data_IF_225786765513
#
_entry.id   IF_225786765513
#
_cell.length_a   1.000
_cell.length_b   1.000
_cell.length_c   1.000
_cell.angle_alpha   90.00
_cell.angle_beta   90.00
_cell.angle_gamma   90.00
#
_symmetry.space_group_name_H-M   'P 1'
#
loop_
_entity.id
_entity.type
_entity.pdbx_description
1 polymer ?
#
# COMPACT_ATOMS: atom_id res chain seq x y z
N UNK A 1 0.42 90.70 -16.35
CA UNK A 1 1.16 89.48 -15.14
C UNK A 1 0.96 88.40 -15.88
N UNK A 2 2.11 87.56 -15.84
CA UNK A 2 2.38 86.44 -16.06
C UNK A 2 1.40 85.19 -17.15
N UNK A 3 2.12 84.67 -17.38
CA UNK A 3 2.77 83.30 -17.17
C UNK A 3 1.79 82.06 -17.09
N UNK A 4 1.77 80.87 -17.05
CA UNK A 4 2.40 80.29 -17.82
C UNK A 4 1.64 78.57 -18.08
N UNK A 5 2.13 78.09 -18.95
CA UNK A 5 2.18 76.52 -19.31
C UNK A 5 1.14 75.66 -19.46
N UNK A 6 0.72 75.18 -20.80
CA UNK A 6 0.57 73.68 -21.60
C UNK A 6 1.94 73.29 -20.59
N UNK A 7 0.80 71.72 -20.27
CA UNK A 7 1.96 70.17 -19.94
C UNK A 7 0.30 69.47 -20.07
N UNK A 8 0.35 68.82 -21.29
CA UNK A 8 1.03 67.93 -22.13
C UNK A 8 1.45 66.74 -21.27
N UNK A 9 0.74 65.88 -20.90
CA UNK A 9 0.30 64.50 -20.30
C UNK A 9 0.02 63.42 -21.47
N UNK A 10 1.01 62.68 -22.11
CA UNK A 10 0.79 62.09 -23.27
C UNK A 10 0.75 60.86 -22.10
N UNK A 11 -0.06 60.36 -22.48
CA UNK A 11 -0.16 58.96 -21.30
C UNK A 11 0.77 57.56 -21.91
N UNK A 12 1.89 57.29 -21.47
CA UNK A 12 2.70 56.71 -22.03
C UNK A 12 2.02 55.12 -21.95
N UNK A 13 2.15 54.81 -23.46
CA UNK A 13 1.11 53.42 -23.44
C UNK A 13 2.15 52.59 -23.66
N UNK A 14 2.82 51.82 -22.54
CA UNK A 14 3.79 50.72 -21.96
C UNK A 14 2.99 49.37 -22.83
N UNK A 15 3.83 49.04 -24.04
CA UNK A 15 3.85 47.82 -24.54
C UNK A 15 4.16 46.93 -23.14
N UNK A 16 2.56 46.23 -22.62
CA UNK A 16 2.68 45.14 -22.34
C UNK A 16 2.40 44.11 -23.40
N UNK A 17 4.02 43.69 -23.67
CA UNK A 17 4.04 42.44 -24.42
C UNK A 17 4.27 40.97 -23.39
N UNK A 18 3.21 41.01 -23.18
CA UNK A 18 3.03 39.57 -22.43
C UNK A 18 3.74 38.15 -23.01
N UNK A 19 4.47 38.15 -23.02
CA UNK A 19 5.38 36.95 -23.12
C UNK A 19 4.36 35.89 -22.89
N UNK A 20 3.46 35.42 -24.41
CA UNK A 20 2.79 34.40 -24.28
C UNK A 20 3.90 32.94 -24.12
N UNK A 21 4.14 32.12 -22.52
CA UNK A 21 4.63 31.36 -22.51
C UNK A 21 3.95 30.25 -23.92
N UNK A 22 4.74 29.82 -24.99
CA UNK A 22 4.61 29.04 -25.92
C UNK A 22 3.93 27.88 -25.51
N UNK A 23 3.06 27.94 -25.72
CA UNK A 23 1.99 26.97 -25.19
C UNK A 23 2.42 25.52 -26.72
N UNK A 24 3.52 24.69 -26.25
CA UNK A 24 4.23 23.91 -26.86
C UNK A 24 3.15 22.65 -26.68
N UNK A 25 2.14 22.72 -27.53
CA UNK A 25 1.32 21.08 -27.61
C UNK A 25 1.86 20.12 -27.93
N UNK A 26 2.28 19.13 -26.91
CA UNK A 26 2.82 17.93 -26.68
C UNK A 26 1.59 17.08 -27.23
N UNK A 27 2.19 16.36 -28.91
CA UNK A 27 0.91 15.63 -29.40
C UNK A 27 0.75 14.26 -28.52
N UNK A 28 -0.75 13.96 -28.22
CA UNK A 28 -1.56 13.23 -27.52
C UNK A 28 -1.03 11.94 -27.80
N UNK A 29 -0.41 11.27 -27.38
CA UNK A 29 -0.29 9.44 -27.83
C UNK A 29 -1.66 9.18 -27.89
N UNK A 30 -1.75 8.05 -28.58
CA UNK A 30 -3.07 7.05 -28.81
C UNK A 30 -2.97 6.31 -27.34
N UNK A 31 -4.80 6.53 -26.83
CA UNK A 31 -4.70 5.65 -25.57
C UNK A 31 -4.76 4.06 -26.23
N UNK A 32 -4.04 3.15 -25.24
CA UNK A 32 -3.68 1.55 -25.01
C UNK A 32 -4.15 0.83 -24.05
N UNK A 33 -4.56 -0.12 -24.33
CA UNK A 33 -4.98 -0.98 -22.76
C UNK A 33 -3.57 -1.59 -22.88
N UNK A 34 -3.91 -1.23 -21.12
CA UNK A 34 -3.21 -1.57 -20.12
C UNK A 34 -3.28 -3.05 -19.46
N UNK A 35 -2.61 -3.93 -19.08
CA UNK A 35 -2.84 -5.69 -19.07
C UNK A 35 -2.12 -5.76 -17.50
N UNK A 36 -2.72 -6.04 -16.36
CA UNK A 36 -2.05 -5.79 -15.36
C UNK A 36 -2.48 -7.40 -14.80
N UNK A 37 -1.58 -8.41 -14.63
CA UNK A 37 -2.09 -9.92 -14.55
C UNK A 37 -0.74 -10.34 -14.32
N UNK A 38 -1.03 -11.41 -12.91
CA UNK A 38 -0.12 -12.00 -12.19
C UNK A 38 -0.78 -13.41 -11.69
N UNK A 39 -0.24 -14.33 -12.27
CA UNK A 39 -0.97 -15.86 -11.62
C UNK A 39 0.03 -15.95 -10.29
N UNK A 40 -0.84 -16.54 -9.27
CA UNK A 40 -0.55 -16.53 -7.88
C UNK A 40 -0.48 -17.88 -7.60
N UNK A 41 0.40 -18.49 -6.86
CA UNK A 41 0.35 -20.47 -6.38
C UNK A 41 -0.83 -20.23 -5.50
N UNK A 42 -1.23 -19.02 -4.56
CA UNK A 42 -1.63 -19.27 -3.08
C UNK A 42 -2.95 -18.12 -3.41
N UNK A 43 -3.25 -18.08 -4.62
CA UNK A 43 -4.61 -17.12 -4.69
C UNK A 43 -6.10 -17.80 -4.99
N UNK A 44 -7.08 -17.77 -4.20
CA UNK A 44 -8.27 -18.85 -4.24
C UNK A 44 -8.67 -18.93 -6.27
N UNK A 45 -8.19 -17.40 -6.53
CA UNK A 45 -8.66 -17.48 -8.61
C UNK A 45 -8.03 -16.52 -8.77
N UNK A 46 -7.40 -16.53 -10.04
CA UNK A 46 -6.57 -15.88 -10.95
C UNK A 46 -7.48 -14.29 -11.29
N UNK A 47 -6.74 -13.43 -11.15
CA UNK A 47 -7.15 -11.98 -11.29
C UNK A 47 -6.57 -11.48 -12.36
N UNK A 48 -7.14 -10.49 -13.28
CA UNK A 48 -6.56 -9.13 -14.08
C UNK A 48 -7.20 -8.38 -14.19
N UNK A 49 -6.70 -6.87 -14.40
CA UNK A 49 -6.94 -6.09 -14.28
C UNK A 49 -6.80 -5.84 -15.36
N UNK A 50 -7.85 -5.19 -16.68
CA UNK A 50 -7.80 -4.10 -18.18
C UNK A 50 -8.44 -2.84 -17.93
N UNK A 51 -7.39 -2.09 -18.63
CA UNK A 51 -7.35 -0.40 -18.18
C UNK A 51 -7.24 0.17 -19.76
N UNK A 52 -7.09 0.98 -19.62
CA UNK A 52 -6.89 2.60 -20.59
C UNK A 52 -5.57 3.13 -20.07
N UNK A 53 -4.64 3.11 -21.06
CA UNK A 53 -3.22 4.99 -20.78
C UNK A 53 -3.92 6.14 -20.72
N UNK A 54 -3.87 6.54 -19.46
CA UNK A 54 -4.28 7.84 -20.00
C UNK A 54 -3.54 9.04 -20.90
N UNK A 55 -3.88 9.80 -21.50
CA UNK A 55 -3.04 10.66 -22.38
C UNK A 55 -3.56 12.05 -22.59
N UNK A 56 -3.79 12.51 -20.94
CA UNK A 56 -3.99 13.88 -20.43
C UNK A 56 -5.36 14.50 -20.84
N UNK A 57 -6.28 13.90 -21.04
CA UNK A 57 -7.41 14.21 -21.66
C UNK A 57 -8.60 14.15 -20.43
N UNK A 58 -8.82 13.62 -19.29
CA UNK A 58 -9.39 13.73 -18.17
C UNK A 58 -8.68 13.76 -16.93
N UNK A 59 -9.75 15.28 -16.38
CA UNK A 59 -9.54 15.13 -15.18
C UNK A 59 -9.48 14.41 -14.22
N UNK A 60 -8.86 13.93 -12.90
CA UNK A 60 -8.84 12.95 -11.91
C UNK A 60 -9.00 14.06 -10.96
N UNK A 61 -10.45 13.39 -10.55
CA UNK A 61 -11.17 12.91 -9.07
C UNK A 61 -11.83 11.71 -8.71
N UNK A 62 -10.02 11.69 -8.16
CA UNK A 62 -10.42 10.12 -7.47
C UNK A 62 -11.04 9.72 -6.24
N UNK A 63 -12.39 8.87 -5.88
CA UNK A 63 -13.05 8.51 -4.45
C UNK A 63 -12.20 8.05 -4.00
N UNK A 64 -12.19 7.96 -2.43
CA UNK A 64 -11.27 7.29 -1.66
C UNK A 64 -11.23 5.25 -2.07
N UNK A 65 -9.64 4.93 -1.96
CA UNK A 65 -9.96 3.79 -2.97
C UNK A 65 -11.04 2.49 -2.26
N UNK A 66 -10.90 1.56 -3.03
CA UNK A 66 -11.88 0.45 -2.84
C UNK A 66 -11.68 -0.67 -3.43
N UNK A 67 -11.00 -1.78 -2.72
CA UNK A 67 -10.58 -3.00 -2.88
C UNK A 67 -11.44 -3.77 -3.79
N UNK A 68 -12.73 -3.78 -3.86
CA UNK A 68 -13.65 -4.24 -4.67
C UNK A 68 -13.68 -3.63 -5.88
N UNK A 69 -13.56 -2.31 -6.30
CA UNK A 69 -13.76 -1.63 -6.94
C UNK A 69 -12.30 -0.50 -7.30
N UNK A 70 -11.40 -1.51 -7.98
CA UNK A 70 -9.50 -0.93 -8.11
C UNK A 70 -9.69 -0.02 -8.89
N UNK A 71 -9.81 -0.29 -10.09
CA UNK A 71 -9.23 0.43 -11.19
C UNK A 71 -9.59 1.95 -11.07
N UNK A 72 -11.70 1.83 -10.84
CA UNK A 72 -12.79 2.93 -10.83
C UNK A 72 -12.05 4.04 -9.67
N UNK A 73 -11.86 3.65 -8.29
CA UNK A 73 -11.23 4.16 -6.92
C UNK A 73 -10.19 5.18 -7.30
N UNK A 74 -9.02 4.19 -8.19
CA UNK A 74 -7.96 4.83 -8.45
C UNK A 74 -7.75 6.16 -9.72
N UNK A 75 -9.53 5.83 -9.99
CA UNK A 75 -9.56 7.08 -11.18
C UNK A 75 -8.56 6.41 -12.79
N UNK A 76 -8.84 5.29 -12.60
CA UNK A 76 -7.99 4.78 -13.42
C UNK A 76 -9.38 4.14 -15.00
N UNK A 77 -9.32 4.15 -15.87
CA UNK A 77 -10.32 4.09 -17.13
C UNK A 77 -10.25 3.23 -17.54
N UNK A 78 -11.48 2.14 -17.26
CA UNK A 78 -11.79 0.66 -17.30
C UNK A 78 -11.91 0.52 -18.62
N UNK A 79 -11.12 -1.30 -18.95
CA UNK A 79 -11.53 -1.57 -20.13
C UNK A 79 -12.42 -2.91 -19.61
N UNK A 80 -14.30 -2.45 -19.95
CA UNK A 80 -14.61 -3.15 -19.95
C UNK A 80 -15.35 -4.26 -21.20
N UNK A 81 -16.13 -5.73 -20.74
CA UNK A 81 -16.36 -6.78 -21.59
C UNK A 81 -15.46 -7.32 -22.98
N UNK A 82 -14.22 -6.69 -22.49
CA UNK A 82 -13.23 -7.84 -22.85
C UNK A 82 -13.69 -9.39 -23.00
N UNK A 83 -13.12 -10.19 -24.28
CA UNK A 83 -12.98 -11.56 -24.25
C UNK A 83 -11.87 -11.71 -23.28
N UNK A 84 -11.75 -12.42 -22.30
CA UNK A 84 -10.21 -12.85 -21.64
C UNK A 84 -10.17 -14.59 -21.60
N UNK A 85 -9.35 -14.96 -22.44
CA UNK A 85 -8.93 -16.31 -22.27
C UNK A 85 -7.65 -16.98 -21.55
N UNK A 86 -7.74 -17.82 -20.98
CA UNK A 86 -6.36 -18.42 -20.26
C UNK A 86 -6.19 -19.62 -20.95
N UNK A 87 -5.03 -20.03 -21.75
CA UNK A 87 -4.70 -21.18 -21.91
C UNK A 87 -4.05 -22.10 -21.23
N UNK A 88 -4.10 -22.93 -20.80
CA UNK A 88 -3.21 -24.10 -19.35
C UNK A 88 -2.17 -24.63 -20.20
N UNK A 89 -0.61 -24.95 -19.92
CA UNK A 89 0.03 -25.90 -19.83
C UNK A 89 -0.43 -26.93 -20.95
N UNK A 90 -1.90 -27.75 -20.65
CA UNK A 90 -2.35 -29.00 -20.90
C UNK A 90 -3.10 -28.05 -22.85
N UNK A 91 -3.31 -27.16 -22.94
CA UNK A 91 -3.82 -26.65 -23.99
C UNK A 91 -5.35 -26.58 -23.90
N UNK A 92 -5.77 -26.66 -22.78
CA UNK A 92 -7.19 -26.11 -22.01
C UNK A 92 -7.51 -24.29 -21.70
N UNK A 93 -8.63 -23.94 -22.81
CA UNK A 93 -8.40 -22.85 -22.29
C UNK A 93 -9.41 -22.56 -20.99
N UNK A 94 -9.15 -21.58 -20.34
CA UNK A 94 -9.97 -21.07 -19.26
C UNK A 94 -11.00 -19.88 -19.68
N UNK A 95 -12.07 -19.12 -19.17
CA UNK A 95 -12.75 -18.21 -19.38
C UNK A 95 -12.52 -16.93 -18.48
N UNK A 96 -12.08 -16.01 -18.20
CA UNK A 96 -12.14 -14.84 -17.77
C UNK A 96 -13.37 -14.54 -17.38
N UNK A 97 -14.47 -13.89 -16.66
CA UNK A 97 -15.37 -13.35 -16.31
C UNK A 97 -14.83 -11.76 -15.83
N UNK A 98 -15.85 -11.20 -16.09
CA UNK A 98 -15.77 -9.61 -15.72
C UNK A 98 -16.62 -9.25 -14.11
N UNK A 99 -15.65 -9.05 -13.14
CA UNK A 99 -16.49 -9.10 -11.72
C UNK A 99 -17.87 -8.39 -11.74
N UNK A 100 -17.84 -7.11 -12.56
CA UNK A 100 -19.03 -6.54 -12.62
C UNK A 100 -20.28 -7.27 -13.21
N UNK A 101 -19.78 -7.96 -14.13
CA UNK A 101 -20.74 -9.07 -14.58
C UNK A 101 -21.25 -10.44 -13.77
N UNK A 102 -20.63 -10.74 -12.93
CA UNK A 102 -21.02 -11.62 -11.68
C UNK A 102 -21.45 -11.09 -10.27
N UNK A 103 -20.56 -10.45 -9.71
CA UNK A 103 -20.97 -9.37 -8.67
C UNK A 103 -22.60 -9.00 -8.65
N UNK A 104 -23.23 -9.16 -7.29
CA UNK A 104 -24.30 -8.52 -6.97
C UNK A 104 -24.31 -7.43 -6.42
N UNK A 105 -23.20 -6.62 -6.22
CA UNK A 105 -22.73 -4.81 -6.12
C UNK A 105 -22.71 -4.36 -7.43
N UNK A 106 -21.97 -4.60 -8.11
CA UNK A 106 -21.66 -4.09 -9.84
C UNK A 106 -20.91 -3.44 -9.76
N UNK A 107 -19.45 -4.24 -9.00
CA UNK A 107 -18.24 -3.34 -8.87
C UNK A 107 -17.35 -4.23 -9.52
N UNK A 108 -16.21 -3.86 -9.65
CA UNK A 108 -15.45 -4.33 -10.45
C UNK A 108 -15.14 -4.28 -12.33
N UNK A 109 -15.65 -3.33 -12.54
CA UNK A 109 -15.39 -3.29 -14.08
C UNK A 109 -13.93 -3.00 -14.68
N UNK A 110 -13.56 -3.81 -15.22
CA UNK A 110 -12.58 -4.02 -15.92
C UNK A 110 -11.48 -5.01 -15.12
N UNK A 111 -12.23 -5.54 -14.06
CA UNK A 111 -11.23 -6.93 -13.12
C UNK A 111 -11.73 -7.73 -13.75
N UNK A 112 -11.41 -9.17 -14.47
CA UNK A 112 -11.45 -10.18 -14.69
C UNK A 112 -10.87 -11.42 -14.25
N UNK A 113 -12.02 -12.35 -13.25
CA UNK A 113 -11.65 -13.21 -12.95
C UNK A 113 -11.70 -14.42 -13.53
N UNK A 114 -10.57 -15.63 -13.24
CA UNK A 114 -10.69 -17.07 -13.94
C UNK A 114 -10.71 -17.76 -12.71
N UNK A 115 -11.56 -19.09 -12.43
CA UNK A 115 -12.11 -19.64 -11.56
C UNK A 115 -10.83 -20.66 -12.10
N UNK A 116 -9.56 -20.24 -11.65
CA UNK A 116 -8.36 -21.44 -11.13
C UNK A 116 -8.40 -21.26 -9.74
N UNK A 117 -7.85 -22.15 -8.99
CA UNK A 117 -6.88 -21.50 -7.75
C UNK A 117 -5.55 -21.88 -8.09
N UNK A 118 -4.96 -21.48 -6.99
CA UNK A 118 -3.30 -21.38 -7.50
C UNK A 118 -2.41 -22.93 -7.21
N UNK A 119 -3.34 -23.25 -6.61
CA UNK A 119 -3.30 -25.04 -5.89
C UNK A 119 -2.82 -25.51 -7.22
N UNK A 120 -3.99 -25.49 -7.98
CA UNK A 120 -4.36 -26.01 -9.59
C UNK A 120 -3.56 -25.57 -10.38
N UNK A 121 -2.43 -24.65 -10.22
CA UNK A 121 -1.59 -24.06 -11.43
C UNK A 121 -0.54 -25.08 -11.33
N UNK A 122 -0.24 -25.64 -12.65
CA UNK A 122 1.27 -26.07 -12.65
C UNK A 122 2.52 -25.69 -12.70
N UNK A 123 2.99 -26.00 -11.15
CA UNK A 123 4.49 -25.35 -11.34
C UNK A 123 5.46 -26.38 -12.52
N UNK A 124 6.53 -25.24 -13.26
CA UNK A 124 7.18 -24.87 -14.44
C UNK A 124 6.14 -24.97 -15.62
N UNK A 125 4.81 -25.01 -15.51
CA UNK A 125 3.71 -24.80 -16.96
C UNK A 125 3.80 -23.71 -17.53
N UNK A 126 3.88 -23.64 -18.37
CA UNK A 126 3.58 -21.99 -19.53
C UNK A 126 2.16 -21.89 -19.23
N UNK A 127 1.71 -20.46 -18.85
CA UNK A 127 0.54 -20.30 -19.80
C UNK A 127 0.46 -19.33 -20.47
N UNK A 128 -0.54 -19.02 -21.39
CA UNK A 128 -1.13 -17.92 -22.24
C UNK A 128 -2.13 -17.34 -22.11
N UNK A 129 -2.06 -15.59 -21.95
CA UNK A 129 -3.03 -15.23 -21.71
C UNK A 129 -3.34 -14.12 -23.50
N UNK A 130 -4.94 -14.26 -23.75
CA UNK A 130 -5.59 -13.77 -25.02
C UNK A 130 -6.70 -12.98 -24.11
N UNK A 131 -7.01 -11.65 -24.78
CA UNK A 131 -7.30 -10.90 -24.67
C UNK A 131 -8.07 -10.12 -26.05
N UNK A 132 -9.44 -10.19 -25.91
CA UNK A 132 -10.05 -8.83 -27.25
C UNK A 132 -10.83 -7.98 -26.42
N UNK A 133 -10.61 -6.82 -27.50
CA UNK A 133 -11.43 -6.04 -26.45
C UNK A 133 -12.67 -5.75 -27.10
N UNK A 134 -13.94 -4.94 -26.82
CA UNK A 134 -14.39 -4.74 -27.92
C UNK A 134 -14.60 -3.55 -29.22
N UNK A 135 -13.33 -3.06 -29.06
CA UNK A 135 -12.66 -1.89 -29.91
C UNK A 135 -11.63 -2.92 -30.83
N UNK A 136 -12.13 -4.13 -30.73
CA UNK A 136 -11.00 -4.85 -31.55
C UNK A 136 -9.49 -5.21 -31.01
N UNK A 137 -9.20 -4.49 -30.15
CA UNK A 137 -7.88 -4.28 -30.29
C UNK A 137 -7.59 -6.22 -29.31
N UNK A 138 -6.22 -6.93 -29.58
CA UNK A 138 -5.77 -8.17 -29.61
C UNK A 138 -4.51 -7.79 -28.39
N UNK A 139 -4.40 -8.20 -26.91
CA UNK A 139 -3.46 -8.52 -26.73
C UNK A 139 -3.25 -10.15 -26.52
N UNK A 140 -1.58 -10.26 -26.67
CA UNK A 140 -1.85 -11.65 -25.85
C UNK A 140 -0.12 -11.49 -25.04
N UNK A 141 -0.08 -12.47 -24.19
CA UNK A 141 1.44 -12.53 -23.45
C UNK A 141 1.62 -14.14 -22.91
N UNK A 142 2.66 -14.63 -22.46
CA UNK A 142 2.84 -15.90 -22.06
C UNK A 142 3.38 -16.08 -20.77
N UNK A 143 3.51 -16.36 -19.73
CA UNK A 143 4.07 -16.74 -18.21
C UNK A 143 4.79 -18.33 -17.84
N UNK A 144 5.73 -18.47 -16.98
CA UNK A 144 5.94 -19.97 -16.87
C UNK A 144 5.89 -20.06 -15.18
N UNK A 145 5.04 -20.32 -14.54
CA UNK A 145 4.89 -20.47 -13.22
C UNK A 145 6.03 -21.11 -12.66
N UNK A 146 6.96 -20.69 -11.67
CA UNK A 146 7.94 -21.09 -10.66
C UNK A 146 8.11 -22.45 -10.16
N UNK A 147 8.69 -22.74 -9.52
CA UNK A 147 8.87 -24.24 -8.92
C UNK A 147 8.51 -23.65 -7.50
N UNK A 148 8.49 -25.03 -6.48
CA UNK A 148 8.43 -24.41 -5.39
C UNK A 148 6.90 -25.01 -4.34
N UNK A 149 7.28 -25.38 -3.17
CA UNK A 149 5.50 -25.65 -2.24
C UNK A 149 5.22 -24.26 -1.84
N UNK A 150 4.22 -23.64 -1.82
CA UNK A 150 3.70 -22.83 -1.86
C UNK A 150 3.37 -23.01 -0.48
N UNK A 151 3.42 -21.30 0.55
CA UNK A 151 2.98 -21.29 1.77
C UNK A 151 2.43 -20.58 1.73
N UNK A 152 0.73 -21.27 2.32
CA UNK A 152 -0.63 -20.64 2.08
C UNK A 152 -0.41 -20.01 3.39
N UNK A 153 -0.14 -20.71 4.51
CA UNK A 153 -0.18 -20.41 5.88
C UNK A 153 1.27 -19.61 6.42
N UNK A 154 0.75 -18.51 7.27
CA UNK A 154 1.68 -17.61 7.68
C UNK A 154 2.05 -18.63 9.40
N UNK A 155 3.45 -18.63 9.50
CA UNK A 155 3.80 -19.36 10.66
C UNK A 155 4.10 -17.62 11.27
N UNK A 156 3.73 -17.71 12.52
CA UNK A 156 3.67 -16.72 13.67
C UNK A 156 4.46 -16.79 14.93
N UNK A 157 5.18 -15.62 14.53
CA UNK A 157 6.48 -15.38 15.53
C UNK A 157 6.46 -14.31 15.96
N UNK A 158 6.71 -14.17 17.42
CA UNK A 158 7.14 -13.07 18.15
C UNK A 158 9.00 -12.49 17.62
N UNK A 159 8.74 -11.23 17.05
CA UNK A 159 9.55 -10.54 16.94
C UNK A 159 9.91 -8.95 17.85
N UNK A 160 11.19 -9.37 18.51
CA UNK A 160 11.49 -8.12 19.02
C UNK A 160 12.70 -6.96 17.85
N UNK A 161 12.09 -6.14 18.03
CA UNK A 161 12.86 -5.01 17.22
C UNK A 161 14.31 -5.05 17.52
N UNK A 162 14.40 -4.67 18.73
CA UNK A 162 15.35 -4.38 19.76
C UNK A 162 16.83 -4.99 19.69
N UNK A 163 16.69 -6.78 19.44
CA UNK A 163 17.21 -7.82 19.71
C UNK A 163 17.40 -8.81 18.45
N UNK A 164 16.33 -8.96 17.62
CA UNK A 164 16.36 -9.49 16.70
C UNK A 164 16.47 -9.68 15.18
N UNK A 165 16.94 -10.41 14.34
CA UNK A 165 17.47 -10.63 13.51
C UNK A 165 16.41 -11.73 12.25
N UNK A 166 15.75 -11.41 11.26
CA UNK A 166 14.54 -11.92 10.99
C UNK A 166 15.81 -12.77 9.85
N UNK A 167 16.01 -13.76 10.48
CA UNK A 167 16.53 -14.50 9.40
C UNK A 167 15.67 -15.90 8.35
N UNK A 168 15.09 -15.42 6.85
CA UNK A 168 14.61 -16.24 6.40
C UNK A 168 15.04 -16.96 5.53
N UNK A 169 15.09 -18.25 5.12
CA UNK A 169 15.75 -18.92 3.91
C UNK A 169 14.74 -20.11 2.94
N UNK A 170 15.14 -20.02 2.08
CA UNK A 170 14.02 -21.12 1.61
C UNK A 170 15.08 -21.96 -0.05
N UNK A 171 14.20 -22.63 0.12
CA UNK A 171 14.87 -23.74 -0.99
C UNK A 171 14.86 -22.76 -2.73
N UNK A 172 15.61 -23.01 -3.15
CA UNK A 172 16.04 -22.48 -4.76
C UNK A 172 14.83 -23.29 -5.04
N UNK A 173 13.74 -22.12 -6.15
CA UNK A 173 13.22 -22.37 -7.19
C UNK A 173 13.07 -22.42 -8.35
N UNK A 174 13.20 -23.73 -9.13
CA UNK A 174 13.19 -23.67 -10.60
C UNK A 174 12.56 -22.84 -11.54
N UNK A 175 12.84 -22.30 -12.47
CA UNK A 175 12.32 -21.35 -13.07
C UNK A 175 12.09 -19.86 -13.12
N UNK A 176 12.43 -19.79 -11.29
CA UNK A 176 12.31 -18.20 -10.85
C UNK A 176 13.44 -17.21 -11.31
N UNK A 177 13.24 -16.11 -11.81
CA UNK A 177 14.05 -15.20 -12.36
C UNK A 177 15.02 -14.79 -11.06
N UNK A 178 14.01 -14.38 -10.04
CA UNK A 178 14.70 -14.03 -9.09
C UNK A 178 13.32 -13.82 -7.85
N UNK A 179 13.75 -13.94 -6.21
CA UNK A 179 13.09 -14.14 -5.17
C UNK A 179 12.59 -12.22 -4.59
N UNK A 180 11.20 -12.05 -4.82
CA UNK A 180 11.00 -11.17 -4.32
C UNK A 180 10.33 -11.06 -2.65
N UNK A 181 10.71 -10.11 -2.15
CA UNK A 181 11.49 -10.28 -0.43
C UNK A 181 10.00 -8.86 -0.55
N UNK A 182 9.00 -9.18 0.07
CA UNK A 182 7.89 -7.83 0.73
C UNK A 182 7.44 -8.08 2.13
N UNK A 183 7.98 -6.98 2.89
CA UNK A 183 7.15 -6.86 4.14
C UNK A 183 6.29 -5.87 4.07
N UNK A 184 5.44 -6.18 4.95
CA UNK A 184 4.41 -5.04 5.17
C UNK A 184 4.02 -3.95 6.45
N UNK A 185 4.45 -2.94 6.26
CA UNK A 185 4.69 -2.24 7.27
C UNK A 185 3.15 -0.61 7.32
N UNK A 186 3.06 -0.56 8.56
CA UNK A 186 1.89 0.81 8.47
C UNK A 186 2.18 1.81 7.60
N UNK A 187 3.39 1.92 6.70
CA UNK A 187 3.43 2.84 5.72
C UNK A 187 3.51 2.87 4.63
N UNK A 188 3.16 1.02 4.41
CA UNK A 188 3.46 0.52 2.84
C UNK A 188 4.37 -0.38 2.75
N UNK A 189 4.72 -1.37 1.93
CA UNK A 189 5.36 -2.52 1.81
C UNK A 189 6.77 -2.00 1.75
N UNK A 190 7.76 -2.66 2.25
CA UNK A 190 8.95 -2.45 1.91
C UNK A 190 9.38 -3.68 0.95
N UNK A 191 9.89 -3.48 -0.22
CA UNK A 191 9.71 -4.63 -0.96
C UNK A 191 11.30 -4.55 -1.62
N UNK A 192 11.64 -5.96 -2.42
CA UNK A 192 13.19 -6.12 -3.19
C UNK A 192 13.36 -7.39 -3.54
N UNK A 193 13.64 -6.89 -4.35
CA UNK A 193 14.51 -8.66 -5.17
C UNK A 193 15.71 -9.30 -5.16
N UNK A 194 16.10 -10.49 -4.95
CA UNK A 194 17.32 -10.97 -4.66
C UNK A 194 17.78 -12.48 -5.38
N UNK A 195 18.31 -12.45 -5.94
CA UNK A 195 18.67 -14.05 -6.35
C UNK A 195 19.62 -14.79 -5.29
N UNK A 196 19.37 -14.55 -3.78
CA UNK A 196 19.85 -14.95 -2.33
C UNK A 196 19.00 -16.10 -2.14
N UNK A 197 18.87 -17.01 -2.03
CA UNK A 197 17.88 -18.18 -1.03
C UNK A 197 17.95 -17.66 0.17
N UNK A 198 18.70 -16.81 0.70
CA UNK A 198 18.34 -16.46 2.47
C UNK A 198 18.56 -14.73 2.39
N UNK A 199 17.74 -14.07 3.00
CA UNK A 199 17.97 -12.56 3.65
C UNK A 199 18.19 -12.42 5.10
N UNK A 200 18.60 -11.64 5.96
CA UNK A 200 18.78 -11.35 6.88
C UNK A 200 18.06 -10.17 7.11
N UNK A 201 16.90 -9.58 7.78
CA UNK A 201 16.13 -8.34 7.94
C UNK A 201 16.51 -7.94 9.61
N UNK A 202 16.70 -7.18 10.34
CA UNK A 202 17.59 -6.83 11.36
C UNK A 202 16.44 -6.24 11.85
N UNK A 203 16.26 -5.97 13.01
CA UNK A 203 15.08 -5.07 13.60
C UNK A 203 15.16 -3.73 13.59
N UNK A 204 15.99 -3.32 13.41
CA UNK A 204 16.81 -1.84 13.47
C UNK A 204 16.54 -1.21 11.74
N UNK A 205 16.46 -2.13 10.93
CA UNK A 205 16.33 -2.06 9.36
C UNK A 205 15.18 -0.40 9.31
N UNK A 206 15.88 0.16 8.48
CA UNK A 206 15.16 1.27 7.69
C UNK A 206 14.61 1.32 6.30
N UNK A 207 13.61 1.24 5.61
CA UNK A 207 13.05 2.03 4.22
C UNK A 207 13.51 3.05 3.76
N UNK A 208 14.51 2.50 3.50
CA UNK A 208 15.40 3.52 2.44
C UNK A 208 14.12 4.02 1.38
N UNK A 209 13.31 3.66 0.89
CA UNK A 209 12.69 3.97 -0.18
C UNK A 209 11.40 5.11 -0.14
N UNK A 210 11.63 5.75 1.57
CA UNK A 210 10.70 6.96 2.12
C UNK A 210 11.58 7.99 2.53
N UNK A 211 11.12 8.91 2.81
CA UNK A 211 11.91 10.22 3.12
C UNK A 211 11.77 10.55 4.01
N UNK A 212 11.35 9.85 5.26
CA UNK A 212 11.79 10.29 6.50
C UNK A 212 12.45 8.63 7.12
N UNK A 213 13.30 7.62 6.12
CA UNK A 213 13.90 6.46 6.72
C UNK A 213 13.67 5.75 7.72
N UNK A 214 12.06 5.09 7.35
CA UNK A 214 11.17 4.79 9.10
C UNK A 214 12.02 3.10 9.38
N UNK A 215 11.51 2.95 10.34
CA UNK A 215 11.71 1.34 10.84
C UNK A 215 10.90 0.25 9.96
N UNK A 216 11.31 -0.54 9.22
CA UNK A 216 11.02 -1.54 8.44
C UNK A 216 9.83 -2.53 9.79
N UNK A 217 10.23 -2.41 10.57
CA UNK A 217 9.80 -3.29 12.18
C UNK A 217 8.92 -2.47 12.63
N UNK A 218 7.76 -2.05 12.93
CA UNK A 218 7.10 -1.38 13.93
C UNK A 218 6.14 -2.13 15.18
N UNK A 219 7.27 -2.04 16.72
CA UNK A 219 6.48 -2.36 17.51
C UNK A 219 5.18 -1.85 17.73
N UNK A 220 4.56 -2.84 18.51
CA UNK A 220 2.76 -2.70 18.47
C UNK A 220 1.94 -3.42 17.28
N UNK A 221 2.23 -3.69 15.63
CA UNK A 221 1.86 -4.22 14.77
C UNK A 221 2.01 -5.44 14.43
N UNK A 222 0.80 -6.02 13.92
CA UNK A 222 1.43 -7.39 13.25
C UNK A 222 1.76 -7.27 11.81
N UNK A 223 2.96 -8.00 11.49
CA UNK A 223 3.67 -8.13 9.81
C UNK A 223 3.77 -8.97 9.42
N UNK A 224 3.30 -8.82 8.00
CA UNK A 224 3.85 -10.55 7.15
C UNK A 224 4.94 -9.69 6.60
N UNK A 225 6.07 -10.82 6.70
CA UNK A 225 7.17 -11.40 5.89
C UNK A 225 7.03 -12.53 4.72
N UNK A 226 7.09 -11.74 3.16
CA UNK A 226 6.49 -12.79 2.50
C UNK A 226 7.93 -12.92 1.40
N UNK A 227 8.19 -14.26 0.74
CA UNK A 227 9.25 -14.42 -0.15
C UNK A 227 8.68 -15.43 -1.36
N UNK A 228 8.81 -14.68 -2.49
CA UNK A 228 8.33 -15.42 -3.44
C UNK A 228 8.95 -15.62 -4.65
N UNK A 229 9.36 -16.44 -5.12
CA UNK A 229 9.68 -16.97 -6.29
C UNK A 229 9.05 -15.90 -7.90
N UNK A 230 9.00 -15.35 -8.44
CA UNK A 230 8.80 -14.64 -9.50
C UNK A 230 9.76 -15.22 -10.69
N UNK A 231 8.23 -15.40 -11.56
CA UNK A 231 9.15 -15.24 -13.23
C UNK A 231 9.46 -13.58 -13.89
N UNK A 232 10.24 -14.08 -15.01
CA UNK A 232 11.19 -13.18 -15.83
C UNK A 232 10.06 -11.76 -15.95
N UNK A 233 8.74 -12.27 -16.31
CA UNK A 233 8.09 -11.17 -16.85
C UNK A 233 7.41 -10.21 -15.77
N UNK A 234 7.50 -10.70 -14.63
CA UNK A 234 7.07 -10.32 -13.02
C UNK A 234 8.26 -9.28 -12.82
N UNK A 235 9.54 -9.99 -12.77
CA UNK A 235 10.96 -8.98 -12.10
C UNK A 235 11.12 -8.26 -13.22
N UNK A 236 11.25 -8.26 -14.67
CA UNK A 236 11.17 -7.39 -15.17
C UNK A 236 10.69 -6.34 -15.42
N UNK A 237 8.96 -6.20 -15.22
CA UNK A 237 8.26 -5.19 -15.15
C UNK A 237 8.60 -4.49 -13.89
N UNK A 238 8.06 -4.97 -12.90
CA UNK A 238 8.51 -4.14 -11.23
C UNK A 238 9.78 -4.01 -10.87
N UNK A 239 10.75 -4.43 -11.84
CA UNK A 239 11.77 -3.50 -11.28
C UNK A 239 12.35 -2.91 -12.54
N UNK A 240 12.29 -2.81 -13.01
CA UNK A 240 11.73 -1.45 -14.46
C UNK A 240 11.33 -0.45 -13.67
N UNK A 241 11.87 0.89 -13.45
CA UNK A 241 11.31 2.10 -13.19
C UNK A 241 11.20 3.17 -14.90
N UNK A 242 10.40 3.96 -14.56
CA UNK A 242 10.63 4.43 -15.60
C UNK A 242 11.84 5.79 -15.47
N UNK A 243 12.81 5.58 -16.10
CA UNK A 243 13.75 6.43 -15.62
C UNK A 243 14.36 7.66 -16.79
N UNK A 244 14.24 8.53 -16.02
CA UNK A 244 13.84 10.48 -17.30
C UNK A 244 15.38 10.54 -17.77
N UNK A 245 16.51 9.97 -17.48
CA UNK A 245 17.69 10.17 -17.66
C UNK A 245 18.61 9.18 -18.74
N UNK A 246 18.08 7.59 -18.33
CA UNK A 246 19.17 6.73 -19.09
C UNK A 246 17.57 6.85 -19.88
N UNK A 247 16.27 6.90 -20.09
CA UNK A 247 15.50 6.97 -21.20
C UNK A 247 14.93 4.82 -21.59
N UNK A 248 14.88 4.55 -20.57
CA UNK A 248 15.48 3.11 -20.06
C UNK A 248 13.39 3.25 -19.83
N UNK A 249 12.78 2.70 -20.77
CA UNK A 249 11.28 2.51 -20.37
C UNK A 249 10.84 0.63 -19.62
N UNK A 250 9.62 1.02 -19.23
CA UNK A 250 9.30 -0.34 -18.90
C UNK A 250 9.26 -1.90 -19.77
N UNK A 251 10.05 -2.57 -19.18
CA UNK A 251 9.81 -3.94 -19.77
C UNK A 251 8.44 -4.42 -20.31
N UNK A 252 7.94 -3.98 -21.05
CA UNK A 252 6.59 -4.70 -21.68
C UNK A 252 7.18 -6.01 -22.49
N UNK A 253 6.25 -6.98 -22.11
CA UNK A 253 5.96 -8.30 -22.63
C UNK A 253 4.59 -8.30 -23.24
N UNK A 254 3.87 -7.88 -23.64
CA UNK A 254 2.25 -7.63 -24.06
C UNK A 254 2.74 -7.39 -25.01
N UNK A 255 2.26 -8.09 -26.13
CA UNK A 255 1.79 -7.80 -27.43
C UNK A 255 0.75 -7.19 -27.48
N UNK A 256 0.62 -6.31 -28.35
CA UNK A 256 -0.96 -5.43 -28.71
C UNK A 256 -1.43 -4.53 -27.67
N UNK A 257 -0.69 -4.39 -26.12
CA UNK A 257 -0.95 -3.61 -25.80
C UNK A 257 0.26 -3.54 -24.50
N UNK A 258 -0.15 -2.67 -23.29
CA UNK A 258 0.88 -2.40 -22.41
C UNK A 258 0.94 -3.53 -21.17
N UNK A 259 1.62 -3.63 -20.03
CA UNK A 259 1.58 -3.98 -18.99
C UNK A 259 2.51 -5.56 -18.40
N UNK A 260 2.14 -6.12 -17.53
CA UNK A 260 2.36 -7.59 -17.20
C UNK A 260 1.76 -8.62 -16.85
N UNK A 261 1.49 -10.03 -17.97
CA UNK A 261 1.44 -11.27 -17.45
C UNK A 261 2.92 -11.92 -17.34
N UNK A 262 2.67 -11.91 -15.85
CA UNK A 262 3.74 -12.41 -14.78
C UNK A 262 3.32 -14.03 -13.45
N UNK A 263 3.89 -14.28 -13.17
CA UNK A 263 3.45 -15.40 -12.20
C UNK A 263 4.44 -15.53 -10.83
N UNK A 264 4.14 -15.74 -10.09
CA UNK A 264 4.78 -15.89 -8.76
C UNK A 264 4.28 -17.36 -7.77
N UNK A 265 5.08 -17.73 -7.14
CA UNK A 265 5.03 -18.72 -5.59
C UNK A 265 5.67 -18.71 -4.80
N UNK A 266 4.13 -17.78 -3.77
CA UNK A 266 4.50 -17.51 -2.18
C UNK A 266 5.62 -18.46 -1.74
N UNK A 267 7.04 -18.64 -1.32
CA UNK A 267 7.78 -19.98 -0.93
C UNK A 267 7.37 -19.86 1.00
N UNK A 268 7.80 -18.42 1.44
CA UNK A 268 7.80 -18.33 2.98
C UNK A 268 6.46 -17.01 3.07
N UNK A 269 5.96 -17.39 4.35
CA UNK A 269 5.12 -16.27 4.58
C UNK A 269 5.53 -16.61 6.11
N UNK A 270 5.69 -16.06 6.79
CA UNK A 270 5.88 -15.57 8.25
C UNK A 270 5.05 -14.18 8.53
N UNK A 271 4.01 -14.45 9.54
CA UNK A 271 3.53 -13.08 10.31
C UNK A 271 4.30 -13.04 12.04
N UNK A 272 4.82 -11.72 11.78
CA UNK A 272 5.70 -11.04 12.95
C UNK A 272 4.61 -10.39 13.85
N UNK A 273 4.29 -10.33 15.49
CA UNK A 273 4.28 -9.77 16.18
C UNK A 273 5.48 -8.88 16.60
N UNK A 274 5.51 -7.74 16.35
CA UNK A 274 6.48 -7.17 16.53
C UNK A 274 6.40 -6.15 17.85
N UNK A 275 7.25 -6.41 18.68
CA UNK A 275 7.62 -6.13 19.73
C UNK A 275 8.96 -5.22 20.11
N UNK A 276 9.01 -4.66 21.06
CA UNK A 276 10.37 -3.76 21.60
C UNK A 276 10.23 -3.60 23.22
N UNK A 277 10.92 -3.05 24.01
CA UNK A 277 11.30 -2.78 25.61
C UNK A 277 10.17 -1.66 25.62
N UNK A 278 9.13 -1.75 26.30
CA UNK A 278 8.26 -0.27 26.94
C UNK A 278 9.43 0.75 27.87
N UNK A 279 10.21 0.86 27.08
CA UNK A 279 10.61 1.88 28.48
C UNK A 279 10.27 4.09 27.75
N UNK A 280 10.50 4.50 28.87
CA UNK A 280 9.91 5.27 29.40
C UNK A 280 8.10 5.71 29.50
N UNK A 281 8.31 6.98 30.32
CA UNK A 281 6.87 7.39 30.57
C UNK A 281 5.51 7.39 29.51
N UNK A 282 6.04 7.50 28.18
CA UNK A 282 4.75 7.39 26.83
C UNK A 282 4.85 6.07 26.21
N UNK A 283 5.62 4.46 27.07
CA UNK A 283 5.65 3.18 26.46
C UNK A 283 4.75 2.80 27.78
N UNK A 284 4.45 1.24 27.53
CA UNK A 284 3.38 0.95 28.28
C UNK A 284 2.11 0.39 27.72
N UNK A 285 1.65 -0.45 28.68
CA UNK A 285 0.09 -0.83 28.57
C UNK A 285 -1.02 0.28 29.52
N UNK A 286 -2.01 0.84 28.78
CA UNK A 286 -2.43 2.22 29.93
C UNK A 286 -3.81 1.62 29.73
N UNK A 287 -4.90 1.34 30.89
CA UNK A 287 -5.93 0.79 30.22
C UNK A 287 -7.02 2.50 31.35
N UNK A 288 -8.19 2.69 30.37
CA UNK A 288 -9.08 3.75 30.77
C UNK A 288 -9.39 3.43 32.60
N UNK A 289 -9.39 4.84 32.83
CA UNK A 289 -9.84 4.80 34.38
C UNK A 289 -11.03 6.29 34.54
N UNK A 290 -11.86 6.15 35.10
CA UNK A 290 -12.55 7.34 35.93
C UNK A 290 -14.26 6.49 36.22
N UNK A 291 -15.03 7.70 36.41
CA UNK A 291 -16.39 7.49 36.60
C UNK A 291 -17.31 6.86 35.18
N UNK A 292 -18.49 6.06 35.68
CA UNK A 292 -19.16 5.58 34.52
C UNK A 292 -19.31 6.05 33.11
N UNK A 293 -19.32 7.94 33.23
CA UNK A 293 -19.48 8.35 32.40
C UNK A 293 -18.16 8.62 31.34
N UNK A 294 -17.17 9.20 32.22
CA UNK A 294 -15.37 8.92 31.71
C UNK A 294 -15.44 7.76 31.03
N UNK A 295 -16.00 6.49 31.52
CA UNK A 295 -15.82 5.32 30.76
C UNK A 295 -16.61 5.36 29.83
N UNK A 296 -17.54 5.62 29.49
CA UNK A 296 -18.62 5.22 28.13
C UNK A 296 -18.03 6.29 27.27
N UNK A 297 -17.48 7.63 27.59
CA UNK A 297 -17.19 8.33 26.25
C UNK A 297 -15.84 7.80 25.89
N UNK A 298 -15.05 6.92 26.52
CA UNK A 298 -13.51 6.29 25.78
C UNK A 298 -13.96 4.70 25.05
N UNK A 299 -14.30 4.73 24.02
CA UNK A 299 -14.65 3.55 23.21
C UNK A 299 -13.12 2.45 23.39
N UNK A 300 -12.31 2.84 23.72
CA UNK A 300 -11.18 2.49 23.75
C UNK A 300 -11.12 1.89 25.33
N UNK A 301 -10.79 0.29 25.42
CA UNK A 301 -10.23 -0.15 26.31
C UNK A 301 -8.86 -0.28 27.31
N UNK A 302 -8.05 -0.27 26.16
CA UNK A 302 -6.44 -0.61 26.49
C UNK A 302 -5.58 0.10 25.42
N UNK A 303 -4.78 0.73 25.25
CA UNK A 303 -3.57 1.56 24.65
C UNK A 303 -2.63 0.86 25.46
N UNK A 304 -1.95 0.13 24.34
CA UNK A 304 -0.66 -0.75 24.31
C UNK A 304 0.48 0.18 23.66
N UNK A 305 1.48 1.18 23.83
CA UNK A 305 2.40 1.91 23.42
C UNK A 305 3.87 1.56 23.59
N UNK A 306 4.42 1.86 22.79
CA UNK A 306 6.05 2.36 22.60
C UNK A 306 6.76 3.03 21.70
N UNK A 307 7.90 3.74 22.31
CA UNK A 307 8.18 4.81 22.24
C UNK A 307 9.19 3.89 20.62
N UNK A 308 8.84 4.01 19.58
CA UNK A 308 9.27 3.97 18.45
C UNK A 308 10.54 3.92 17.55
N UNK A 309 10.67 5.55 17.90
CA UNK A 309 12.09 5.87 17.37
C UNK A 309 12.34 7.30 18.59
N UNK A 310 13.15 7.84 19.67
CA UNK A 310 13.50 8.75 20.34
C UNK A 310 13.78 9.97 19.48
N UNK A 311 13.31 11.01 19.54
CA UNK A 311 13.75 12.18 19.13
C UNK A 311 15.20 12.57 18.83
N UNK A 312 15.79 12.62 17.53
CA UNK A 312 17.31 12.88 17.30
C UNK A 312 17.50 14.18 17.86
N UNK A 313 16.87 15.29 18.20
CA UNK A 313 17.12 16.77 18.56
C UNK A 313 15.92 17.17 19.41
N UNK A 314 16.16 17.80 20.63
CA UNK A 314 15.11 18.28 21.80
C UNK A 314 13.96 19.21 21.09
N UNK A 315 13.92 19.84 19.69
CA UNK A 315 13.23 20.03 18.88
C UNK A 315 11.82 19.37 18.15
N UNK A 316 12.59 18.19 18.31
CA UNK A 316 11.15 16.98 17.80
C UNK A 316 10.83 16.40 18.64
N UNK A 317 10.14 15.80 18.12
CA UNK A 317 9.01 14.83 18.99
C UNK A 317 9.48 13.45 19.08
N UNK A 318 9.43 12.27 19.75
CA UNK A 318 9.52 11.05 19.83
C UNK A 318 8.38 10.60 19.02
N UNK A 319 8.61 9.31 18.32
CA UNK A 319 7.37 8.92 17.98
C UNK A 319 7.36 7.79 18.31
N UNK A 320 6.22 7.55 18.63
CA UNK A 320 5.20 6.47 19.68
C UNK A 320 4.28 5.46 17.96
N UNK A 321 4.59 3.95 18.55
CA UNK A 321 3.43 3.55 17.77
C UNK A 321 2.98 2.32 18.90
N UNK A 322 2.09 1.57 18.63
CA UNK A 322 1.23 0.17 19.38
C UNK A 322 -0.07 -0.19 18.86
N UNK A 323 -0.71 -0.66 19.63
CA UNK A 323 -2.20 -1.31 19.57
C UNK A 323 -3.22 -0.71 20.50
N UNK A 324 -4.73 -0.92 19.89
CA UNK A 324 -5.35 -0.22 21.20
C UNK A 324 -6.53 -1.62 20.90
N UNK A 325 -7.05 -1.90 21.76
CA UNK A 325 -8.14 -2.67 22.41
C UNK A 325 -9.55 -1.40 22.44
N UNK A 326 -10.36 -2.30 21.64
CA UNK A 326 -11.66 -1.09 21.05
C UNK A 326 -12.95 -1.84 21.76
N UNK A 327 -13.75 -1.05 22.73
CA UNK A 327 -15.18 -1.44 22.50
C UNK A 327 -15.88 -1.65 21.18
N UNK A 328 -16.32 -3.24 20.86
CA UNK A 328 -17.04 -3.45 19.45
C UNK A 328 -18.35 -3.26 19.75
N UNK A 329 -18.85 -2.72 19.36
CA UNK A 329 -20.76 -2.66 19.34
C UNK A 329 -21.13 -3.30 18.23
N UNK A 330 -22.41 -3.76 18.64
CA UNK A 330 -23.31 -4.51 17.39
C UNK A 330 -23.50 -3.60 16.23
N UNK A 331 -22.99 -4.37 14.99
CA UNK A 331 -22.81 -3.85 13.59
C UNK A 331 -21.55 -3.16 13.21
N UNK A 332 -20.53 -2.84 14.54
CA UNK A 332 -19.34 -1.95 14.13
C UNK A 332 -18.41 -3.08 13.20
N UNK A 333 -18.15 -2.27 12.05
CA UNK A 333 -17.28 -3.55 11.32
C UNK A 333 -15.58 -3.48 11.44
N UNK A 334 -15.27 -2.44 12.31
CA UNK A 334 -14.30 -2.32 12.91
C UNK A 334 -13.35 -3.41 13.24
N UNK A 335 -12.04 -2.93 13.57
CA UNK A 335 -11.25 -3.91 14.33
C UNK A 335 -11.22 -3.97 15.95
N UNK A 336 -11.40 -4.86 16.44
CA UNK A 336 -11.50 -5.37 17.68
C UNK A 336 -9.82 -4.77 18.37
N UNK A 337 -8.92 -4.89 17.30
CA UNK A 337 -7.05 -4.18 18.04
C UNK A 337 -6.82 -3.81 16.92
N UNK A 338 -6.71 -2.47 16.75
CA UNK A 338 -6.20 -1.62 15.89
C UNK A 338 -4.95 -1.39 15.93
N UNK A 339 -4.06 -0.83 14.90
CA UNK A 339 -2.56 0.32 14.96
C UNK A 339 -3.09 1.27 15.41
N UNK A 340 -2.03 2.00 16.19
CA UNK A 340 -1.67 3.14 16.87
C UNK A 340 -0.64 4.07 16.36
N UNK A 341 -0.12 4.84 15.53
CA UNK A 341 0.82 5.68 15.40
C UNK A 341 0.75 6.61 16.88
N UNK A 342 1.33 7.42 16.59
CA UNK A 342 2.05 9.01 17.23
C UNK A 342 3.27 9.69 17.23
N UNK A 343 2.76 10.67 18.27
CA UNK A 343 3.89 11.20 18.75
C UNK A 343 3.97 11.96 20.30
N UNK A 344 5.15 12.32 20.97
CA UNK A 344 5.09 13.13 22.12
C UNK A 344 6.74 13.75 22.27
N UNK A 345 5.88 15.18 23.05
CA UNK A 345 7.21 16.06 23.14
C UNK A 345 6.63 16.48 24.36
N UNK A 346 7.71 17.33 25.06
CA UNK A 346 7.25 17.49 26.44
C UNK A 346 6.31 17.42 27.52
N UNK A 347 5.39 15.79 27.36
CA UNK A 347 4.73 15.36 27.97
C UNK A 347 3.62 15.50 27.02
N UNK A 348 3.13 16.56 26.15
CA UNK A 348 2.33 16.58 25.44
C UNK A 348 2.57 15.05 24.50
N UNK A 349 1.29 14.52 24.20
CA UNK A 349 0.57 12.72 23.18
C UNK A 349 -0.49 13.68 22.32
N UNK A 350 -0.03 12.76 20.64
CA UNK A 350 -0.69 12.72 19.78
C UNK A 350 -1.08 11.21 19.27
N UNK A 351 -1.88 10.69 19.32
CA UNK A 351 -1.88 9.35 19.02
C UNK A 351 -3.70 9.56 17.52
N UNK A 352 -2.71 9.19 16.45
CA UNK A 352 -3.85 8.32 15.42
C UNK A 352 -4.01 7.34 15.63
N UNK A 353 -5.58 6.60 15.63
CA UNK A 353 -6.08 5.70 16.39
C UNK A 353 -6.72 5.14 14.53
N UNK A 354 -5.88 4.17 14.14
CA UNK A 354 -6.58 3.63 13.17
C UNK A 354 -7.87 3.03 12.89
N UNK A 355 -8.02 2.61 11.70
CA UNK A 355 -9.43 1.47 11.62
C UNK A 355 -8.95 0.53 10.86
N UNK A 356 -7.79 0.15 11.39
CA UNK A 356 -6.85 -1.25 10.61
C UNK A 356 -5.50 -1.05 11.29
N UNK A 357 -4.55 -1.43 10.45
CA UNK A 357 -3.48 -1.20 10.53
C UNK A 357 -2.81 -0.31 9.88
N UNK A 358 -2.74 0.41 8.41
CA UNK A 358 -2.87 1.47 7.72
C UNK A 358 -2.39 2.55 8.80
N UNK A 359 -1.33 3.43 7.88
CA UNK A 359 -0.98 4.64 8.52
C UNK A 359 -1.89 5.65 7.84
N UNK A 360 -2.72 4.98 6.49
CA UNK A 360 -3.31 6.18 5.58
C UNK A 360 -4.88 6.34 6.16
N UNK A 361 -5.31 5.39 7.04
CA UNK A 361 -6.50 5.21 7.69
C UNK A 361 -7.18 5.21 9.12
N UNK A 362 -7.13 6.56 9.29
CA UNK A 362 -6.94 7.27 10.27
C UNK A 362 -8.53 7.35 11.14
N UNK A 363 -9.16 6.37 11.81
CA UNK A 363 -10.25 6.98 12.39
C UNK A 363 -10.62 7.88 13.58
N UNK A 364 -9.60 7.95 14.13
CA UNK A 364 -9.85 9.35 15.52
C UNK A 364 -8.48 9.80 15.60
N UNK A 365 -8.45 11.17 16.29
CA UNK A 365 -7.22 11.26 16.69
C UNK A 365 -7.19 11.95 18.14
N UNK A 366 -6.35 11.03 19.45
CA UNK A 366 -6.17 11.39 20.52
C UNK A 366 -4.94 12.71 21.12
N UNK A 367 -5.71 13.70 21.62
CA UNK A 367 -4.50 14.60 21.77
C UNK A 367 -4.63 15.06 24.00
N UNK A 368 -3.65 14.98 24.01
CA UNK A 368 -3.00 14.69 25.63
C UNK A 368 -2.28 14.90 26.24
N UNK A 369 -1.97 15.11 27.68
CA UNK A 369 -0.71 15.08 28.44
C UNK A 369 -0.38 13.89 28.79
N UNK A 370 0.53 13.89 29.38
CA UNK A 370 1.17 12.52 30.38
C UNK A 370 1.57 13.16 31.44
N UNK A 371 0.91 12.82 32.56
CA UNK A 371 1.07 12.84 33.81
C UNK A 371 1.63 11.87 34.96
N UNK A 372 2.94 11.66 34.74
CA UNK A 372 3.45 10.29 35.23
C UNK A 372 3.09 8.88 34.23
N UNK A 373 1.95 8.31 35.67
CA UNK A 373 1.85 7.18 34.46
C UNK A 373 0.17 7.78 34.21
N UNK A 374 -0.03 8.18 34.31
CA UNK A 374 -1.82 8.78 33.50
C UNK A 374 -1.52 9.88 32.05
N UNK A 375 -1.61 9.23 31.28
CA UNK A 375 -2.69 10.04 29.83
C UNK A 375 -3.68 10.52 30.44
N UNK A 376 -4.00 11.88 30.31
CA UNK A 376 -5.29 12.85 29.80
C UNK A 376 -5.34 13.25 28.61
N UNK A 377 -6.42 12.81 28.18
CA UNK A 377 -6.73 13.78 27.05
C UNK A 377 -7.96 13.89 26.46
N UNK A 378 -8.07 14.44 25.33
CA UNK A 378 -10.06 14.02 24.56
C UNK A 378 -9.66 14.02 23.16
N UNK A 379 -10.67 12.92 22.34
CA UNK A 379 -10.49 12.67 21.18
C UNK A 379 -11.21 13.67 20.08
N UNK A 380 -10.40 13.74 19.01
CA UNK A 380 -10.97 14.88 18.02
C UNK A 380 -12.75 14.74 17.76
N UNK A 381 -12.87 13.07 17.39
CA UNK A 381 -14.42 13.56 17.22
C UNK A 381 -15.47 13.58 18.05
N UNK A 382 -15.10 12.30 19.19
CA UNK A 382 -16.03 12.36 20.58
C UNK A 382 -16.29 12.86 21.39
N UNK A 383 -15.21 14.03 21.71
CA UNK A 383 -14.92 15.31 22.54
C UNK A 383 -15.30 14.10 24.07
N UNK A 384 -14.87 14.84 25.01
CA UNK A 384 -14.64 14.31 26.72
C UNK A 384 -13.45 14.51 26.63
N UNK A 385 -13.25 13.62 28.29
CA UNK A 385 -11.95 13.56 28.77
C UNK A 385 -11.64 12.03 29.08
N UNK A 386 -10.54 11.86 28.55
CA UNK A 386 -10.37 10.76 29.09
C UNK A 386 -9.08 10.11 29.73
N UNK A 387 -8.82 9.44 30.77
CA UNK A 387 -8.11 8.97 31.38
C UNK A 387 -7.24 7.63 31.45
N UNK A 388 -6.32 7.76 31.41
CA UNK A 388 -5.54 6.20 31.03
C UNK A 388 -4.40 5.55 31.74
N UNK A 389 -4.61 5.13 32.49
CA UNK A 389 -3.56 4.73 34.23
C UNK A 389 -2.21 3.41 33.53
N UNK A 390 -1.40 3.54 33.52
CA UNK A 390 0.12 2.54 33.45
C UNK A 390 -0.47 1.39 33.95
N UNK A 391 -0.28 0.39 33.25
CA UNK A 391 -0.61 -1.34 34.18
C UNK A 391 0.99 -1.28 34.68
N UNK A 392 1.26 -1.75 35.95
CA UNK A 392 2.76 -1.59 36.50
C UNK A 392 2.99 -3.75 35.74
#
# INVERSE_FOLDING_TARGET
MRSERIVGLTLLSLLCSACEIEKVSIPRTDSRVALHAVLSATAPSQVMLLERTRTGSVAVVGSPFDAPDPIFTDAGITESNAFVRLVTPDGRTLIGLEDSAVRSDGKGFGVYRIDLPGSALVRGGTYKLLVQTLAGENLSAETSVPGGAAADVAVSLTFDRSRDTALVEWPAAAGARSYFVRVETPFGPRAFFTDSTRVRLPGDLRNVDTDALRHVFIPGFPQAVTVSAVDSNYYDWYRSHNDAISGAGLVNRVQGGLGVFGSLVRLRYEQLTVVAPQSGPAAGTFVPVGSAQELSVSPYLQLQLYVESPAARSDQADALSGRSQRRVGFGDPGCAVCGILGTTRNGRIELALLRGWSATDTMEVFTGEIRGDTIVGSYRGLGGVAHFVKQQ
#
